data_IF_925241423939
#
_entry.id   IF_925241423939
#
_cell.length_a   1.000
_cell.length_b   1.000
_cell.length_c   1.000
_cell.angle_alpha   90.00
_cell.angle_beta   90.00
_cell.angle_gamma   90.00
#
_symmetry.space_group_name_H-M   'P 1'
#
loop_
_entity.id
_entity.type
_entity.pdbx_description
1 polymer ?
#
# COMPACT_ATOMS: atom_id res chain seq x y z
N UNK A 1 -16.44 18.34 -9.37
CA UNK A 1 -16.76 17.24 -8.45
C UNK A 1 -16.06 17.16 -7.51
N UNK A 2 -14.43 16.78 -7.72
CA UNK A 2 -13.10 16.16 -7.02
C UNK A 2 -13.23 17.49 -5.75
N UNK A 3 -13.15 18.38 -6.68
CA UNK A 3 -13.06 20.08 -6.40
C UNK A 3 -14.23 20.60 -4.86
N UNK A 4 -15.54 20.07 -5.48
CA UNK A 4 -16.21 20.20 -4.50
C UNK A 4 -17.03 18.97 -3.19
N UNK A 5 -16.11 17.76 -3.36
CA UNK A 5 -15.95 16.88 -2.62
C UNK A 5 -14.90 17.35 -1.61
N UNK A 6 -13.82 18.02 -2.05
CA UNK A 6 -12.92 18.64 -0.73
C UNK A 6 -13.21 20.22 -0.30
N UNK A 7 -13.98 20.44 -0.61
CA UNK A 7 -14.74 21.90 -0.11
C UNK A 7 -16.31 21.14 0.66
N UNK A 8 -16.87 20.50 0.52
CA UNK A 8 -17.45 19.68 1.50
C UNK A 8 -17.18 19.04 2.82
N UNK A 9 -16.41 18.07 3.09
CA UNK A 9 -15.49 17.60 3.94
C UNK A 9 -14.94 18.97 4.85
N UNK A 10 -14.52 19.65 4.11
CA UNK A 10 -13.47 20.66 4.88
C UNK A 10 -13.77 21.35 6.39
N UNK A 11 -15.05 20.00 6.94
CA UNK A 11 -15.61 20.63 8.57
C UNK A 11 -15.47 19.73 9.41
N UNK A 12 -14.34 20.15 10.18
CA UNK A 12 -13.69 19.54 11.74
C UNK A 12 -13.44 18.30 11.51
N UNK A 13 -12.43 17.98 11.29
CA UNK A 13 -11.22 16.85 12.33
C UNK A 13 -11.76 16.38 13.19
N UNK A 14 -12.63 15.25 13.31
CA UNK A 14 -12.66 14.59 15.07
C UNK A 14 -11.77 14.63 15.77
N UNK A 15 -11.93 14.84 16.92
CA UNK A 15 -10.40 14.96 18.06
C UNK A 15 -9.98 13.75 17.75
N UNK A 16 -10.43 12.38 17.34
CA UNK A 16 -9.71 11.29 17.40
C UNK A 16 -8.76 10.81 16.23
N UNK A 17 -9.17 12.03 14.83
CA UNK A 17 -8.33 12.02 13.56
C UNK A 17 -7.11 12.83 13.85
N UNK A 18 -7.12 13.06 15.03
CA UNK A 18 -5.78 14.30 15.31
C UNK A 18 -4.93 13.54 15.83
N UNK A 19 -5.58 12.76 16.76
CA UNK A 19 -4.79 12.30 17.95
C UNK A 19 -3.85 10.39 17.04
N UNK A 20 -4.56 10.67 16.05
CA UNK A 20 -3.58 9.43 15.69
C UNK A 20 -2.84 9.61 14.19
N UNK A 21 -2.36 11.38 14.21
CA UNK A 21 -1.19 11.91 13.36
C UNK A 21 -2.16 11.50 11.78
N UNK A 22 -3.56 11.40 11.37
CA UNK A 22 -4.02 10.93 10.36
C UNK A 22 -4.31 12.89 9.84
N UNK A 23 -4.06 12.43 8.30
CA UNK A 23 -4.68 13.43 7.04
C UNK A 23 -5.95 13.13 7.11
N UNK A 24 -6.97 14.92 6.98
CA UNK A 24 -8.35 14.52 7.04
C UNK A 24 -8.54 13.20 5.81
N UNK A 25 -8.00 13.18 4.71
CA UNK A 25 -8.23 13.02 3.62
C UNK A 25 -7.97 11.28 3.96
N UNK A 26 -6.91 10.86 4.90
CA UNK A 26 -6.65 9.17 5.02
C UNK A 26 -7.77 8.98 6.01
N UNK A 27 -8.56 9.72 7.06
CA UNK A 27 -9.19 9.36 7.46
C UNK A 27 -10.64 9.65 7.29
N UNK A 28 -11.28 10.18 6.07
CA UNK A 28 -12.27 9.67 4.79
C UNK A 28 -12.53 8.46 4.25
N UNK A 29 -11.33 8.49 3.56
CA UNK A 29 -10.85 7.14 3.08
C UNK A 29 -10.94 5.80 4.10
N UNK A 30 -10.58 5.71 5.13
CA UNK A 30 -10.73 4.34 5.90
C UNK A 30 -12.12 4.60 6.34
N UNK A 31 -12.70 5.75 6.25
CA UNK A 31 -14.49 5.56 7.00
C UNK A 31 -15.09 4.99 5.49
N UNK A 32 -14.60 5.10 4.40
CA UNK A 32 -15.51 4.82 2.91
C UNK A 32 -15.17 3.40 2.76
N UNK A 33 -13.97 2.99 3.54
CA UNK A 33 -13.60 1.67 2.86
C UNK A 33 -14.11 0.84 4.31
N UNK A 34 -14.28 0.94 5.46
CA UNK A 34 -14.65 0.62 6.34
C UNK A 34 -16.25 0.18 6.10
N UNK A 35 -16.61 1.08 5.78
CA UNK A 35 -18.30 0.92 5.32
C UNK A 35 -18.60 -0.02 4.14
N UNK A 36 -17.43 -0.21 2.98
CA UNK A 36 -17.53 -0.60 2.02
C UNK A 36 -17.27 -2.15 2.51
N UNK A 37 -16.87 -2.64 3.32
CA UNK A 37 -16.55 -3.77 3.97
C UNK A 37 -17.72 -4.33 4.77
N UNK A 38 -18.30 -4.03 5.48
CA UNK A 38 -19.72 -3.70 6.15
C UNK A 38 -20.94 -4.46 5.21
N UNK A 39 -20.50 -3.99 3.94
CA UNK A 39 -21.82 -4.06 2.94
C UNK A 39 -21.59 -5.79 2.27
N UNK A 40 -20.16 -5.72 2.13
CA UNK A 40 -19.24 -7.13 1.40
C UNK A 40 -20.15 -8.61 2.04
N UNK A 41 -20.13 -8.21 3.54
CA UNK A 41 -20.22 -9.31 4.54
C UNK A 41 -22.05 -9.83 4.66
N UNK A 42 -22.57 -8.60 4.13
CA UNK A 42 -24.37 -8.50 4.25
C UNK A 42 -24.80 -9.75 3.91
N UNK A 43 -24.37 -10.48 2.75
CA UNK A 43 -24.72 -11.53 2.19
C UNK A 43 -25.26 -12.55 2.70
N UNK A 44 -23.67 -12.89 3.10
CA UNK A 44 -23.78 -14.35 4.09
C UNK A 44 -24.20 -14.35 5.27
N UNK A 45 -24.13 -12.73 6.06
CA UNK A 45 -25.19 -12.79 7.01
C UNK A 45 -27.14 -13.11 7.17
N UNK A 46 -27.03 -12.49 6.04
CA UNK A 46 -28.62 -12.46 5.53
C UNK A 46 -28.96 -13.56 5.25
N UNK A 47 -28.19 -14.36 4.76
CA UNK A 47 -28.50 -15.64 4.29
C UNK A 47 -28.83 -16.84 5.54
N UNK A 48 -27.62 -16.59 6.42
CA UNK A 48 -26.98 -17.66 7.82
C UNK A 48 -28.35 -17.41 8.74
N UNK A 49 -28.85 -16.01 8.65
CA UNK A 49 -30.28 -15.23 9.72
C UNK A 49 -31.13 -16.38 8.78
N UNK A 50 -31.37 -16.36 7.69
CA UNK A 50 -32.98 -16.86 7.52
C UNK A 50 -32.54 -18.17 7.45
N UNK A 51 -31.67 -19.32 7.36
CA UNK A 51 -31.45 -20.31 7.46
C UNK A 51 -31.59 -20.79 8.93
N UNK A 52 -31.11 -20.07 9.97
CA UNK A 52 -31.06 -20.27 10.82
C UNK A 52 -32.23 -20.25 11.79
N UNK A 53 -33.32 -19.17 11.07
CA UNK A 53 -34.77 -18.87 11.81
C UNK A 53 -35.40 -20.40 11.49
N UNK A 54 -35.17 -20.82 9.92
CA UNK A 54 -36.19 -21.55 9.48
C UNK A 54 -35.53 -22.81 10.44
N UNK A 55 -34.58 -23.01 10.94
CA UNK A 55 -33.58 -24.00 11.57
C UNK A 55 -34.93 -24.43 12.77
N UNK A 56 -34.77 -23.14 13.53
CA UNK A 56 -35.10 -22.49 15.07
C UNK A 56 -36.92 -23.18 15.07
N UNK A 57 -37.34 -22.62 13.71
CA UNK A 57 -38.56 -22.66 13.52
C UNK A 57 -38.82 -24.39 13.72
N UNK A 58 -38.22 -25.20 13.46
CA UNK A 58 -38.58 -26.46 12.51
C UNK A 58 -38.39 -27.11 13.98
N UNK A 59 -37.58 -27.10 14.80
CA UNK A 59 -36.68 -27.29 16.34
C UNK A 59 -37.95 -27.51 17.32
N UNK A 60 -38.63 -26.13 17.19
CA UNK A 60 -39.63 -25.55 18.45
C UNK A 60 -40.80 -25.59 17.71
N UNK A 61 -41.18 -26.65 16.40
CA UNK A 61 -42.14 -26.99 16.38
C UNK A 61 -43.50 -27.59 17.05
N UNK A 62 -42.73 -28.89 17.47
CA UNK A 62 -43.85 -29.24 18.62
C UNK A 62 -44.23 -28.75 20.13
N UNK A 63 -42.94 -27.27 20.30
CA UNK A 63 -43.58 -27.19 22.16
C UNK A 63 -44.30 -25.70 21.78
N UNK A 64 -44.01 -24.97 20.24
CA UNK A 64 -44.62 -23.78 20.37
C UNK A 64 -46.05 -23.84 19.53
N UNK A 65 -46.53 -23.32 19.79
CA UNK A 65 -47.77 -22.31 18.93
C UNK A 65 -47.20 -21.77 17.50
N UNK A 66 -47.80 -22.48 16.70
CA UNK A 66 -47.13 -22.77 15.16
C UNK A 66 -47.86 -20.94 14.32
N UNK A 67 -48.50 -20.27 14.96
CA UNK A 67 -48.55 -19.11 15.00
C UNK A 67 -47.93 -17.95 15.07
N UNK A 68 -47.24 -18.44 16.75
CA UNK A 68 -46.35 -17.16 17.06
C UNK A 68 -45.17 -17.94 16.54
N UNK A 69 -44.70 -19.02 16.20
CA UNK A 69 -43.76 -19.42 15.31
C UNK A 69 -43.50 -18.50 14.39
N UNK A 70 -44.57 -18.77 12.74
CA UNK A 70 -44.48 -18.87 12.00
C UNK A 70 -44.55 -16.71 12.03
N UNK A 71 -45.50 -16.75 12.54
CA UNK A 71 -45.01 -14.76 12.59
C UNK A 71 -43.10 -14.10 13.09
N UNK A 72 -43.09 -15.54 14.02
CA UNK A 72 -41.89 -14.26 14.39
C UNK A 72 -40.84 -15.09 13.06
N UNK A 73 -40.44 -16.35 12.49
CA UNK A 73 -40.20 -16.71 11.67
C UNK A 73 -40.26 -15.59 10.35
N UNK A 74 -41.81 -15.30 10.05
CA UNK A 74 -41.85 -14.45 9.09
C UNK A 74 -41.51 -13.35 9.04
N UNK A 75 -41.66 -12.51 10.37
CA UNK A 75 -40.59 -11.60 10.76
C UNK A 75 -39.27 -10.95 10.28
N UNK A 76 -38.24 -12.44 10.77
CA UNK A 76 -37.04 -12.23 10.50
C UNK A 76 -36.75 -12.88 8.88
N UNK A 77 -37.21 -13.65 8.66
CA UNK A 77 -37.54 -13.57 6.44
C UNK A 77 -37.91 -12.25 5.99
N UNK A 78 -38.67 -11.82 6.71
CA UNK A 78 -39.54 -10.11 6.19
C UNK A 78 -38.17 -8.92 6.17
N UNK A 79 -37.51 -9.22 7.34
CA UNK A 79 -36.28 -8.38 7.90
C UNK A 79 -34.97 -8.60 6.81
N UNK A 80 -34.68 -9.94 6.53
CA UNK A 80 -33.43 -10.58 5.75
C UNK A 80 -34.11 -10.05 4.06
N UNK A 81 -34.92 -9.94 3.81
CA UNK A 81 -35.68 -9.73 2.64
C UNK A 81 -35.21 -8.55 2.07
N UNK A 82 -35.58 -7.33 3.32
CA UNK A 82 -35.49 -6.21 3.50
C UNK A 82 -33.84 -5.66 3.33
N UNK A 83 -33.19 -6.10 4.22
CA UNK A 83 -31.63 -5.91 3.96
C UNK A 83 -31.05 -6.67 2.68
N UNK A 84 -31.50 -7.46 2.27
CA UNK A 84 -31.26 -7.99 0.74
C UNK A 84 -31.24 -7.19 -0.22
N UNK A 85 -32.48 -5.74 -0.40
CA UNK A 85 -32.82 -5.20 -1.48
C UNK A 85 -31.96 -3.91 -0.67
N UNK A 86 -31.81 -3.43 0.45
CA UNK A 86 -30.95 -2.40 1.23
C UNK A 86 -29.01 -2.60 0.42
N UNK A 87 -29.01 -4.33 0.68
CA UNK A 87 -27.69 -4.63 -0.07
C UNK A 87 -27.40 -4.43 -1.81
N UNK A 88 -28.51 -4.84 -2.49
CA UNK A 88 -28.82 -4.89 -3.43
C UNK A 88 -28.35 -3.57 -3.77
N UNK A 89 -29.30 -2.25 -3.47
CA UNK A 89 -29.09 -0.75 -3.85
C UNK A 89 -27.85 -0.36 -3.88
N UNK A 90 -27.08 -1.32 -2.13
CA UNK A 90 -25.83 -0.17 -2.33
C UNK A 90 -24.75 -1.49 -3.45
N UNK A 91 -24.97 -2.41 -4.12
CA UNK A 91 -23.95 -3.02 -5.27
C UNK A 91 -24.43 -2.03 -6.26
N UNK A 92 -26.01 -1.56 -6.71
CA UNK A 92 -25.92 -1.16 -8.06
C UNK A 92 -25.90 0.29 -8.31
N UNK A 93 -26.16 1.48 -6.91
CA UNK A 93 -25.94 2.44 -6.74
C UNK A 93 -24.73 3.39 -6.81
N UNK A 94 -23.83 2.49 -7.18
CA UNK A 94 -22.33 3.06 -6.87
C UNK A 94 -22.33 4.52 -5.34
N UNK A 95 -21.15 4.26 -4.95
CA UNK A 95 -20.21 4.49 -3.69
C UNK A 95 -20.50 6.15 -3.24
N UNK A 96 -21.19 7.06 -3.64
CA UNK A 96 -20.86 8.58 -2.79
C UNK A 96 -20.67 8.30 -1.12
N UNK A 97 -20.06 8.80 -0.93
CA UNK A 97 -18.90 8.99 0.53
C UNK A 97 -20.13 9.80 1.40
N UNK A 98 -21.10 10.79 1.16
CA UNK A 98 -22.59 11.03 1.54
C UNK A 98 -23.64 10.41 1.53
N UNK A 99 -23.52 9.43 1.28
CA UNK A 99 -24.65 8.27 0.80
C UNK A 99 -24.00 6.78 1.99
N UNK A 100 -22.80 6.54 1.67
CA UNK A 100 -22.17 5.70 3.03
C UNK A 100 -22.63 5.97 4.44
N UNK A 101 -22.77 7.43 4.94
CA UNK A 101 -22.75 7.37 6.38
C UNK A 101 -24.69 7.09 6.14
N UNK A 102 -25.02 7.47 5.33
CA UNK A 102 -26.91 7.83 5.60
C UNK A 102 -27.34 5.75 5.67
N UNK A 103 -26.73 5.19 4.52
CA UNK A 103 -26.66 3.59 4.47
C UNK A 103 -26.11 2.79 5.89
N UNK A 104 -24.74 3.26 5.98
CA UNK A 104 -24.32 2.73 7.13
C UNK A 104 -24.95 3.00 8.69
N UNK A 105 -26.10 3.92 8.88
CA UNK A 105 -26.71 4.39 9.88
C UNK A 105 -28.03 3.63 9.82
N UNK A 106 -28.43 3.37 8.74
CA UNK A 106 -29.76 2.66 8.58
C UNK A 106 -29.60 0.76 8.57
N UNK A 107 -28.06 0.27 8.36
CA UNK A 107 -27.60 -1.17 8.52
C UNK A 107 -27.74 -0.99 10.16
N UNK A 108 -27.03 0.19 10.85
CA UNK A 108 -26.94 -0.06 12.50
C UNK A 108 -28.62 -0.52 13.46
N UNK A 109 -29.08 0.57 12.44
CA UNK A 109 -30.89 0.14 13.12
C UNK A 109 -31.11 -1.22 12.50
N UNK A 110 -31.20 -1.78 11.01
CA UNK A 110 -31.68 -3.41 10.92
C UNK A 110 -30.74 -4.17 11.87
N UNK A 111 -29.70 -3.93 12.29
CA UNK A 111 -28.76 -4.48 13.45
C UNK A 111 -29.83 -4.77 14.55
N UNK A 112 -29.98 -3.16 15.07
CA UNK A 112 -30.70 -3.83 16.26
C UNK A 112 -32.01 -4.60 16.35
N UNK A 113 -32.54 -4.36 15.26
CA UNK A 113 -33.98 -4.58 15.22
C UNK A 113 -33.66 -6.16 14.87
N UNK A 114 -32.89 -6.84 13.96
CA UNK A 114 -32.60 -8.50 13.73
C UNK A 114 -32.59 -8.64 15.47
N UNK A 115 -31.55 -7.94 15.83
CA UNK A 115 -31.17 -8.43 17.39
C UNK A 115 -32.51 -8.61 18.29
N UNK A 116 -33.79 -7.36 18.50
CA UNK A 116 -34.53 -7.58 19.19
C UNK A 116 -35.35 -8.92 18.41
N UNK A 117 -35.47 -9.47 17.49
CA UNK A 117 -36.17 -10.64 16.50
C UNK A 117 -35.76 -11.90 17.44
N UNK A 118 -34.13 -11.77 17.40
CA UNK A 118 -33.57 -12.71 17.85
C UNK A 118 -33.51 -13.08 19.73
N UNK A 119 -33.67 -12.30 20.20
CA UNK A 119 -33.91 -11.93 21.90
C UNK A 119 -35.20 -12.10 22.20
N UNK A 120 -36.60 -12.06 21.41
CA UNK A 120 -37.55 -12.05 21.77
C UNK A 120 -38.08 -13.83 21.75
N UNK A 121 -37.41 -14.39 21.12
CA UNK A 121 -37.05 -15.93 21.29
C UNK A 121 -37.28 -16.55 22.82
N UNK A 122 -36.14 -15.53 23.51
CA UNK A 122 -36.34 -15.70 25.26
C UNK A 122 -37.50 -16.03 25.96
N UNK A 123 -37.98 -14.66 26.17
CA UNK A 123 -39.85 -14.70 26.89
C UNK A 123 -40.55 -15.85 25.87
N UNK A 124 -40.44 -16.32 24.37
CA UNK A 124 -41.34 -16.86 23.61
C UNK A 124 -41.26 -18.43 24.85
N UNK A 125 -39.47 -18.53 24.63
CA UNK A 125 -39.63 -20.23 25.18
C UNK A 125 -39.57 -20.51 26.52
N UNK A 126 -39.73 -19.29 27.35
CA UNK A 126 -39.90 -19.12 28.97
C UNK A 126 -41.22 -19.64 29.19
N UNK A 127 -42.07 -18.65 28.46
CA UNK A 127 -43.69 -18.89 28.67
C UNK A 127 -44.25 -20.55 28.42
N UNK A 128 -43.43 -21.03 27.30
CA UNK A 128 -43.52 -22.85 27.13
C UNK A 128 -42.96 -23.53 27.42
N UNK A 129 -42.34 -23.64 28.58
CA UNK A 129 -41.50 -23.76 29.72
C UNK A 129 -40.25 -24.50 28.99
N UNK A 130 -39.66 -24.18 27.68
CA UNK A 130 -38.36 -24.44 27.03
C UNK A 130 -37.46 -23.99 27.72
N UNK A 131 -37.11 -24.01 28.68
CA UNK A 131 -36.03 -22.52 29.63
C UNK A 131 -34.94 -23.87 29.77
N UNK A 132 -35.64 -25.17 30.03
CA UNK A 132 -34.03 -25.50 30.13
C UNK A 132 -33.50 -26.40 28.92
N UNK A 133 -34.06 -25.93 27.86
CA UNK A 133 -33.20 -26.66 26.23
C UNK A 133 -31.91 -25.48 26.21
N UNK A 134 -30.74 -26.45 26.08
CA UNK A 134 -29.78 -25.45 25.83
C UNK A 134 -29.53 -25.25 24.20
N UNK A 135 -30.30 -25.33 23.39
CA UNK A 135 -30.71 -25.08 21.65
C UNK A 135 -30.91 -23.68 21.83
N UNK A 136 -31.76 -22.46 22.49
CA UNK A 136 -31.71 -21.63 22.24
C UNK A 136 -30.10 -20.51 22.69
N UNK A 137 -29.62 -20.83 24.07
CA UNK A 137 -28.34 -20.00 24.10
C UNK A 137 -27.30 -20.31 23.17
N UNK A 138 -27.17 -21.56 22.38
CA UNK A 138 -26.55 -21.80 21.09
C UNK A 138 -26.33 -21.09 19.91
N UNK A 139 -28.15 -20.88 19.49
CA UNK A 139 -28.11 -20.36 18.18
C UNK A 139 -27.83 -18.87 18.50
N UNK A 140 -28.50 -18.79 19.54
CA UNK A 140 -28.15 -16.49 19.80
C UNK A 140 -26.89 -16.08 20.11
N UNK A 141 -25.78 -17.31 20.72
CA UNK A 141 -24.52 -17.24 20.67
C UNK A 141 -23.89 -17.38 18.93
N UNK A 142 -24.59 -18.64 18.35
CA UNK A 142 -24.27 -18.04 17.22
C UNK A 142 -24.33 -17.30 16.00
N UNK A 143 -25.41 -17.03 16.29
CA UNK A 143 -26.17 -15.14 15.76
C UNK A 143 -25.41 -14.64 16.12
N UNK A 144 -24.68 -14.02 17.36
CA UNK A 144 -23.73 -12.65 17.90
C UNK A 144 -22.60 -13.19 17.31
N UNK A 145 -21.94 -14.31 17.71
CA UNK A 145 -20.72 -14.69 16.47
C UNK A 145 -20.63 -14.21 15.31
N UNK A 146 -21.76 -14.48 14.34
CA UNK A 146 -21.70 -14.46 13.04
C UNK A 146 -21.87 -12.83 12.74
N UNK A 147 -22.44 -11.77 13.62
CA UNK A 147 -22.28 -10.43 13.77
C UNK A 147 -20.75 -10.01 13.68
N UNK A 148 -19.95 -10.58 14.34
CA UNK A 148 -18.80 -10.03 14.65
C UNK A 148 -18.32 -10.10 12.65
N UNK A 149 -18.37 -11.36 12.42
CA UNK A 149 -17.55 -11.83 10.80
C UNK A 149 -18.21 -10.83 10.05
N UNK A 150 -19.90 -10.49 10.21
CA UNK A 150 -20.23 -9.89 8.71
C UNK A 150 -20.52 -8.09 9.33
N UNK A 151 -20.41 -7.74 10.22
CA UNK A 151 -20.15 -6.06 11.26
C UNK A 151 -19.43 -6.14 11.91
N UNK A 152 -17.90 -6.69 11.77
CA UNK A 152 -17.04 -6.45 12.98
C UNK A 152 -16.13 -5.03 12.30
N UNK A 153 -16.11 -4.71 10.85
CA UNK A 153 -15.99 -3.51 10.45
C UNK A 153 -16.59 -2.39 11.41
N UNK A 154 -17.73 -2.00 12.29
CA UNK A 154 -18.32 -1.46 13.25
C UNK A 154 -18.60 -2.33 14.08
N UNK A 155 -18.19 -2.32 15.47
CA UNK A 155 -18.42 -2.24 16.62
C UNK A 155 -19.73 -2.00 17.32
N UNK A 156 -20.49 -0.81 16.84
CA UNK A 156 -21.39 -0.31 16.77
C UNK A 156 -22.66 -1.39 16.19
N UNK A 157 -22.31 -1.58 14.75
CA UNK A 157 -23.24 -2.46 14.70
C UNK A 157 -23.43 -4.02 15.24
N UNK A 158 -22.25 -4.41 15.76
CA UNK A 158 -22.23 -5.38 16.63
C UNK A 158 -22.48 -5.37 17.74
N UNK A 159 -22.99 -3.97 18.78
CA UNK A 159 -23.34 -3.99 19.47
C UNK A 159 -24.90 -3.61 20.12
N UNK A 160 -25.41 -2.66 18.54
CA UNK A 160 -26.78 -2.86 18.69
C UNK A 160 -27.41 -3.91 18.03
N UNK A 161 -26.33 -5.37 17.64
CA UNK A 161 -27.80 -6.46 17.66
C UNK A 161 -27.42 -7.37 18.88
N UNK A 162 -26.32 -7.32 19.51
CA UNK A 162 -25.93 -8.14 21.09
C UNK A 162 -27.01 -7.51 22.05
N UNK A 163 -26.65 -6.40 22.45
CA UNK A 163 -27.66 -5.79 23.38
C UNK A 163 -28.89 -6.42 23.16
N UNK A 164 -29.94 -6.10 22.43
CA UNK A 164 -31.25 -6.58 22.19
C UNK A 164 -31.50 -7.93 21.95
N UNK A 165 -30.12 -8.87 21.73
CA UNK A 165 -30.37 -10.28 21.37
C UNK A 165 -30.09 -10.80 22.63
N UNK A 166 -28.99 -10.67 23.46
CA UNK A 166 -28.67 -11.12 24.79
C UNK A 166 -29.41 -11.09 25.92
N UNK A 167 -29.94 -9.43 26.27
CA UNK A 167 -30.38 -8.97 27.38
C UNK A 167 -31.76 -9.94 27.70
N UNK A 168 -32.35 -9.90 26.61
CA UNK A 168 -34.07 -11.04 26.99
C UNK A 168 -33.68 -12.12 27.39
N UNK A 169 -32.05 -12.49 26.48
CA UNK A 169 -32.18 -13.90 27.28
C UNK A 169 -31.21 -14.55 28.50
N UNK A 170 -30.42 -13.43 28.65
CA UNK A 170 -29.68 -13.36 30.32
C UNK A 170 -31.07 -12.71 31.55
N UNK A 171 -32.00 -11.85 30.86
CA UNK A 171 -33.05 -11.68 31.88
C UNK A 171 -33.97 -12.92 32.36
N UNK A 172 -34.32 -13.63 31.55
CA UNK A 172 -34.98 -14.93 31.13
C UNK A 172 -34.16 -15.73 31.98
N UNK A 173 -33.69 -15.88 32.13
CA UNK A 173 -32.55 -17.12 32.96
C UNK A 173 -32.17 -16.86 34.19
N UNK A 174 -32.28 -15.36 34.76
CA UNK A 174 -31.49 -14.67 35.99
C UNK A 174 -32.81 -15.30 36.71
N UNK A 175 -34.35 -15.29 35.56
CA UNK A 175 -35.64 -15.10 36.42
C UNK A 175 -36.12 -16.63 36.68
N UNK A 176 -36.28 -17.37 35.46
CA UNK A 176 -36.64 -18.77 35.30
C UNK A 176 -36.12 -19.39 35.64
N UNK A 177 -34.69 -19.30 35.26
CA UNK A 177 -33.68 -20.54 35.18
C UNK A 177 -33.40 -21.28 36.14
N UNK A 178 -33.97 -21.67 37.22
CA UNK A 178 -33.69 -22.35 38.45
C UNK A 178 -32.13 -22.27 39.36
N UNK A 179 -31.89 -23.18 40.27
CA UNK A 179 -30.34 -22.45 41.12
C UNK A 179 -29.44 -22.08 39.93
N UNK A 180 -29.22 -22.88 39.24
CA UNK A 180 -28.11 -22.39 37.50
C UNK A 180 -28.54 -21.48 36.92
N UNK A 181 -29.33 -20.78 36.90
CA UNK A 181 -29.84 -19.80 35.98
C UNK A 181 -29.36 -18.42 36.11
N UNK A 182 -28.78 -17.98 37.21
CA UNK A 182 -27.70 -16.63 37.46
C UNK A 182 -26.33 -17.08 36.72
N UNK A 183 -25.76 -18.40 36.87
CA UNK A 183 -25.14 -18.74 36.17
C UNK A 183 -24.82 -18.58 34.95
N UNK A 184 -26.19 -18.76 34.14
CA UNK A 184 -26.16 -19.42 32.82
C UNK A 184 -26.51 -17.79 32.61
N UNK A 185 -27.04 -16.76 33.10
CA UNK A 185 -27.39 -15.43 32.99
C UNK A 185 -25.68 -14.58 32.74
N UNK A 186 -25.27 -14.93 34.07
CA UNK A 186 -23.40 -14.80 33.72
C UNK A 186 -22.93 -14.86 32.83
N UNK A 187 -22.79 -16.40 32.22
CA UNK A 187 -22.10 -16.51 30.86
C UNK A 187 -22.49 -15.80 29.85
N UNK A 188 -23.55 -15.28 29.39
CA UNK A 188 -24.46 -14.75 28.59
C UNK A 188 -24.10 -13.32 28.74
N UNK A 189 -23.79 -12.52 29.66
CA UNK A 189 -23.85 -11.42 30.30
C UNK A 189 -21.94 -10.96 29.40
N UNK A 190 -21.16 -11.91 29.85
CA UNK A 190 -19.39 -12.14 29.69
C UNK A 190 -19.15 -12.75 28.47
N UNK A 191 -20.14 -12.94 27.67
CA UNK A 191 -19.76 -13.83 26.13
C UNK A 191 -20.00 -12.10 25.40
N UNK A 192 -21.35 -11.39 25.50
CA UNK A 192 -21.93 -10.20 25.16
C UNK A 192 -20.52 -9.22 25.34
N UNK A 193 -19.76 -9.32 26.15
CA UNK A 193 -18.45 -8.29 26.88
C UNK A 193 -17.55 -8.83 25.75
N UNK A 194 -17.86 -10.54 25.67
CA UNK A 194 -16.13 -10.62 24.72
C UNK A 194 -15.99 -10.51 23.49
N UNK A 195 -17.51 -10.51 22.98
CA UNK A 195 -18.10 -10.45 21.61
C UNK A 195 -17.58 -8.91 21.51
N UNK A 196 -18.05 -7.94 22.15
CA UNK A 196 -17.88 -6.78 22.25
C UNK A 196 -16.39 -6.07 22.16
N UNK A 197 -15.60 -6.73 22.79
CA UNK A 197 -14.47 -6.50 23.02
C UNK A 197 -13.62 -7.28 21.55
N UNK A 198 -14.26 -8.24 21.13
CA UNK A 198 -13.42 -8.74 19.73
C UNK A 198 -14.23 -7.91 18.47
N UNK A 199 -15.37 -7.32 18.39
CA UNK A 199 -15.90 -6.37 17.43
C UNK A 199 -14.61 -5.17 17.73
N UNK A 200 -14.50 -4.49 18.60
CA UNK A 200 -13.74 -3.21 19.18
C UNK A 200 -11.90 -3.85 18.38
N UNK A 201 -11.82 -5.10 18.70
CA UNK A 201 -10.41 -5.27 18.27
C UNK A 201 -10.33 -5.41 17.13
N UNK A 202 -11.24 -6.06 16.41
CA UNK A 202 -11.32 -6.03 14.75
C UNK A 202 -11.48 -5.20 14.03
N UNK A 203 -12.76 -3.70 14.56
CA UNK A 203 -12.78 -2.82 13.61
C UNK A 203 -11.04 -2.34 13.76
N UNK A 204 -10.55 -2.09 15.00
CA UNK A 204 -9.20 -1.26 15.24
C UNK A 204 -8.14 -2.10 14.13
N UNK A 205 -8.09 -3.39 14.29
CA UNK A 205 -7.54 -4.14 12.74
C UNK A 205 -7.42 -3.32 11.54
N UNK A 206 -8.92 -3.83 11.11
CA UNK A 206 -9.35 -3.09 10.11
C UNK A 206 -8.66 -1.96 9.40
N UNK A 207 -9.11 -0.72 10.54
CA UNK A 207 -8.61 0.16 9.97
C UNK A 207 -6.90 0.31 10.30
N UNK A 208 -6.31 -0.32 10.80
CA UNK A 208 -5.01 -0.14 10.81
C UNK A 208 -4.48 -0.63 9.53
N UNK A 209 -5.04 -1.53 8.81
CA UNK A 209 -5.04 -2.34 7.62
C UNK A 209 -4.63 -1.34 6.49
N UNK A 210 -6.19 -0.94 6.26
CA UNK A 210 -6.76 0.48 5.61
C UNK A 210 -5.70 0.96 5.24
N UNK A 211 -5.10 1.80 6.58
CA UNK A 211 -4.31 3.07 6.84
C UNK A 211 -2.70 2.76 6.22
N UNK A 212 -2.04 1.25 6.75
CA UNK A 212 -0.99 1.05 5.98
C UNK A 212 -1.09 0.30 4.82
N UNK A 213 -2.15 -0.13 4.06
CA UNK A 213 -2.03 -0.35 2.81
C UNK A 213 -2.53 1.22 1.96
N UNK A 214 -2.84 1.85 2.32
CA UNK A 214 -3.13 3.38 1.89
C UNK A 214 -1.54 4.16 1.82
N UNK A 215 -0.90 3.73 2.90
CA UNK A 215 0.79 4.60 2.85
C UNK A 215 1.69 3.76 1.94
N UNK A 216 1.61 2.70 1.82
CA UNK A 216 2.25 1.91 1.34
C UNK A 216 2.18 1.73 -0.34
N UNK A 217 0.94 1.56 -0.31
CA UNK A 217 0.88 2.39 -2.23
C UNK A 217 1.29 3.89 -2.59
N UNK A 218 1.19 5.01 -1.24
CA UNK A 218 1.49 6.20 -1.42
C UNK A 218 3.44 5.96 -1.90
N UNK A 219 3.41 5.30 -1.05
CA UNK A 219 5.48 5.25 -0.48
C UNK A 219 5.88 4.43 -1.95
N UNK A 220 5.13 3.48 -2.11
CA UNK A 220 5.29 2.88 -4.05
C UNK A 220 5.58 3.88 -4.89
N UNK A 221 4.14 4.60 -5.25
CA UNK A 221 4.16 5.36 -6.39
C UNK A 221 5.23 6.85 -6.19
N UNK A 222 5.98 6.86 -4.60
CA UNK A 222 6.98 8.06 -4.61
C UNK A 222 8.52 7.35 -5.21
N UNK A 223 8.63 6.04 -4.72
CA UNK A 223 10.19 5.63 -4.84
C UNK A 223 9.81 5.13 -6.43
N UNK A 224 8.69 4.76 -7.00
CA UNK A 224 8.66 4.67 -8.36
C UNK A 224 9.15 5.84 -9.14
N UNK A 225 8.63 6.84 -8.79
CA UNK A 225 8.78 8.60 -9.52
C UNK A 225 10.18 8.41 -9.57
N UNK A 226 11.22 8.25 -8.32
CA UNK A 226 12.23 8.20 -8.14
C UNK A 226 13.02 7.52 -9.17
N UNK A 227 13.13 6.54 -9.33
CA UNK A 227 13.68 5.55 -9.99
C UNK A 227 13.48 5.61 -11.44
N UNK A 228 12.06 6.56 -12.20
CA UNK A 228 12.07 7.22 -13.40
C UNK A 228 12.68 8.27 -13.35
N UNK A 229 12.82 9.07 -12.76
CA UNK A 229 13.76 10.36 -12.24
C UNK A 229 15.54 10.11 -12.85
N UNK A 230 15.76 8.80 -12.04
CA UNK A 230 17.26 8.72 -12.17
C UNK A 230 17.36 7.95 -13.39
N UNK A 231 16.39 7.46 -13.87
CA UNK A 231 16.44 6.92 -15.62
C UNK A 231 16.14 7.90 -16.30
N UNK A 232 15.56 8.71 -16.27
CA UNK A 232 15.66 10.11 -17.30
C UNK A 232 17.19 10.43 -17.22
N UNK A 233 17.70 10.74 -15.77
CA UNK A 233 18.81 11.50 -15.83
C UNK A 233 19.75 10.73 -16.30
N UNK A 234 20.46 9.55 -16.10
CA UNK A 234 21.34 8.62 -16.39
C UNK A 234 21.47 8.47 -17.94
N UNK A 235 19.82 8.41 -18.84
CA UNK A 235 20.20 8.02 -20.05
C UNK A 235 19.84 9.80 -20.57
N UNK A 236 19.72 10.86 -20.31
CA UNK A 236 19.94 12.26 -20.74
C UNK A 236 21.77 12.43 -20.60
N UNK A 237 22.09 11.85 -19.26
CA UNK A 237 23.83 12.12 -19.06
C UNK A 237 24.21 11.40 -20.09
N UNK A 238 23.87 10.06 -20.83
CA UNK A 238 24.76 9.32 -21.14
C UNK A 238 24.59 9.47 -23.04
N UNK A 239 23.48 10.17 -23.45
CA UNK A 239 23.21 10.32 -24.59
C UNK A 239 24.14 11.97 -24.83
N UNK A 240 24.62 12.40 -23.59
CA UNK A 240 25.25 13.87 -23.88
C UNK A 240 26.70 13.37 -24.08
N UNK A 241 27.16 12.49 -23.22
CA UNK A 241 28.19 12.02 -23.21
C UNK A 241 28.63 11.43 -24.38
N UNK A 242 27.80 10.59 -25.25
CA UNK A 242 27.60 10.23 -26.46
C UNK A 242 27.95 10.67 -27.86
N UNK A 243 27.14 12.12 -27.44
CA UNK A 243 26.59 13.04 -28.33
C UNK A 243 28.26 13.90 -28.44
N UNK A 244 28.76 13.82 -27.24
CA UNK A 244 30.17 14.36 -27.36
C UNK A 244 31.24 14.18 -28.38
N UNK A 245 31.85 15.37 -29.67
CA UNK A 245 32.44 14.91 -30.17
C UNK A 245 34.25 14.59 -29.75
N UNK A 246 34.87 15.22 -27.97
CA UNK A 246 35.95 14.89 -27.39
C UNK A 246 35.76 13.70 -26.63
N UNK A 247 36.91 13.19 -26.74
CA UNK A 247 36.59 11.84 -26.00
C UNK A 247 36.71 11.75 -24.49
N UNK A 248 36.44 11.38 -23.96
CA UNK A 248 35.94 11.40 -22.64
C UNK A 248 36.52 9.69 -21.71
N UNK A 249 38.18 9.96 -20.94
CA UNK A 249 38.72 8.66 -20.40
C UNK A 249 39.08 9.34 -19.18
N UNK A 250 38.20 7.74 -18.04
CA UNK A 250 38.06 7.78 -16.29
C UNK A 250 39.47 7.09 -16.21
N UNK A 251 40.41 7.59 -15.64
CA UNK A 251 41.69 6.84 -14.84
C UNK A 251 41.48 6.62 -13.14
N UNK A 252 41.60 5.65 -12.89
CA UNK A 252 41.82 5.17 -11.34
C UNK A 252 43.00 5.94 -11.42
N UNK A 253 42.98 6.46 -9.49
CA UNK A 253 44.06 6.92 -8.84
C UNK A 253 45.41 6.10 -9.17
N UNK A 254 45.40 4.73 -9.54
CA UNK A 254 46.54 4.30 -10.07
C UNK A 254 46.88 3.81 -11.36
N UNK A 255 46.18 5.16 -12.21
CA UNK A 255 46.53 4.91 -13.65
C UNK A 255 45.46 4.31 -14.65
N UNK A 256 44.46 3.54 -13.86
CA UNK A 256 43.89 2.46 -14.76
C UNK A 256 42.53 2.95 -15.62
N UNK A 257 42.64 2.22 -16.39
CA UNK A 257 41.00 3.26 -17.19
C UNK A 257 39.93 2.61 -16.73
N UNK A 258 39.07 3.09 -16.13
CA UNK A 258 37.97 2.42 -15.74
C UNK A 258 36.73 2.69 -16.47
N UNK A 259 36.60 3.99 -17.30
CA UNK A 259 35.52 4.07 -18.57
C UNK A 259 36.54 5.18 -19.58
N UNK A 260 35.80 4.59 -20.89
CA UNK A 260 35.92 5.27 -22.16
C UNK A 260 34.65 5.50 -22.87
N UNK A 261 34.92 6.75 -23.18
CA UNK A 261 33.24 7.01 -24.15
C UNK A 261 33.44 6.52 -25.86
N UNK A 262 32.18 6.15 -26.24
CA UNK A 262 32.02 5.98 -27.27
C UNK A 262 32.87 6.74 -28.81
N UNK A 263 32.73 8.00 -28.23
CA UNK A 263 33.98 8.73 -29.24
C UNK A 263 35.23 8.34 -29.12
N UNK A 264 35.91 7.52 -28.06
CA UNK A 264 37.29 6.84 -28.49
C UNK A 264 37.63 6.43 -29.68
N UNK A 265 36.33 5.19 -30.15
CA UNK A 265 36.65 4.55 -31.18
C UNK A 265 36.10 5.54 -32.43
N UNK A 266 35.86 6.77 -32.55
CA UNK A 266 35.99 7.56 -33.58
C UNK A 266 37.64 8.34 -33.99
N UNK A 267 37.63 8.62 -32.35
CA UNK A 267 39.19 9.28 -32.87
C UNK A 267 40.70 8.27 -32.29
N UNK A 268 40.15 7.82 -31.63
CA UNK A 268 41.56 6.72 -31.51
C UNK A 268 41.81 5.33 -32.46
N UNK A 269 40.18 4.95 -33.14
CA UNK A 269 40.27 3.85 -33.89
C UNK A 269 39.71 2.46 -32.78
N UNK A 270 39.72 2.85 -31.58
CA UNK A 270 39.93 1.74 -30.71
C UNK A 270 38.36 1.80 -29.62
N UNK A 271 37.42 0.33 -29.79
CA UNK A 271 36.83 0.48 -28.98
C UNK A 271 36.36 0.41 -28.01
N UNK A 272 35.65 1.16 -27.01
CA UNK A 272 35.79 1.70 -25.56
C UNK A 272 36.28 0.84 -24.84
N UNK A 273 35.62 -0.55 -25.26
CA UNK A 273 35.85 -2.16 -24.20
C UNK A 273 37.60 -2.43 -24.17
N UNK A 274 37.90 -2.40 -25.52
CA UNK A 274 39.49 -2.53 -25.71
C UNK A 274 40.36 -1.77 -24.30
N UNK A 275 39.89 -0.62 -24.13
CA UNK A 275 40.40 0.42 -23.59
C UNK A 275 40.74 0.07 -22.08
N UNK A 276 39.32 -0.01 -21.20
CA UNK A 276 38.70 -0.23 -20.25
C UNK A 276 40.15 -1.21 -19.73
N UNK A 277 40.66 -0.97 -18.51
CA UNK A 277 41.83 -2.23 -17.80
C UNK A 277 42.92 -2.00 -17.93
N UNK A 278 43.48 -1.20 -19.59
CA UNK A 278 44.49 -1.17 -19.28
C UNK A 278 44.88 0.26 -18.79
N UNK A 279 46.71 0.61 -18.44
CA UNK A 279 47.31 1.51 -17.73
C UNK A 279 47.71 2.83 -18.40
N UNK A 280 47.57 3.96 -17.77
CA UNK A 280 48.55 4.91 -18.74
C UNK A 280 49.56 4.95 -19.30
N UNK A 281 50.16 4.31 -19.09
CA UNK A 281 51.37 3.43 -20.21
C UNK A 281 51.34 2.49 -21.03
N UNK A 282 50.27 2.16 -21.07
CA UNK A 282 49.99 1.29 -22.20
C UNK A 282 48.64 2.03 -23.62
N UNK A 283 48.55 3.62 -23.07
CA UNK A 283 47.39 4.27 -23.71
C UNK A 283 48.40 5.34 -24.02
N UNK A 284 49.41 6.45 -23.33
CA UNK A 284 49.89 7.50 -23.83
C UNK A 284 51.51 7.35 -24.39
N UNK A 285 52.14 8.21 -25.48
CA UNK A 285 53.26 7.94 -25.76
C UNK A 285 54.47 7.55 -24.82
N UNK A 286 55.16 6.97 -25.14
CA UNK A 286 56.47 7.20 -24.23
C UNK A 286 56.61 8.53 -23.24
N UNK A 287 57.03 9.11 -24.66
CA UNK A 287 57.66 10.69 -24.65
C UNK A 287 56.53 11.47 -23.46
N UNK A 288 55.45 11.33 -23.88
CA UNK A 288 54.41 11.83 -23.30
C UNK A 288 54.06 11.25 -21.63
N UNK A 289 54.28 10.46 -21.26
CA UNK A 289 54.29 9.49 -19.95
C UNK A 289 54.35 10.65 -18.74
N UNK A 290 55.79 11.64 -19.09
CA UNK A 290 56.57 11.68 -17.95
C UNK A 290 55.69 13.61 -17.71
N UNK A 291 55.08 13.81 -19.05
CA UNK A 291 54.10 15.42 -18.87
C UNK A 291 53.05 14.61 -18.29
N UNK A 292 52.17 13.59 -18.86
CA UNK A 292 50.87 13.12 -18.32
C UNK A 292 50.90 12.91 -16.91
N UNK A 293 51.81 12.55 -16.38
CA UNK A 293 51.90 11.72 -14.42
C UNK A 293 52.05 13.44 -14.08
N UNK A 294 53.20 14.14 -14.45
CA UNK A 294 53.22 16.00 -14.31
C UNK A 294 52.45 16.15 -13.74
N UNK A 295 51.49 15.87 -15.19
CA UNK A 295 49.91 16.90 -14.60
C UNK A 295 48.56 16.45 -13.49
N UNK A 296 49.02 14.78 -13.66
CA UNK A 296 48.00 14.22 -12.86
C UNK A 296 48.42 14.36 -11.34
N UNK A 297 49.85 14.50 -10.74
CA UNK A 297 50.62 14.45 -9.75
C UNK A 297 49.95 16.26 -9.02
N UNK A 298 50.42 16.81 -10.22
CA UNK A 298 49.64 18.53 -9.81
C UNK A 298 47.72 17.85 -9.12
N UNK A 299 47.40 17.62 -10.50
CA UNK A 299 46.16 17.33 -9.97
C UNK A 299 45.64 17.11 -8.77
N UNK A 300 46.43 16.24 -8.20
CA UNK A 300 46.41 15.35 -6.65
C UNK A 300 46.11 16.70 -5.57
N UNK A 301 47.04 17.71 -5.50
CA UNK A 301 46.82 18.93 -4.61
C UNK A 301 45.66 19.81 -5.53
N UNK A 302 45.11 19.44 -6.14
CA UNK A 302 43.86 20.54 -6.97
C UNK A 302 42.83 19.88 -7.10
N UNK A 303 41.54 19.19 -5.89
CA UNK A 303 40.53 18.88 -6.39
C UNK A 303 39.61 19.74 -7.48
N UNK A 304 38.80 19.00 -8.30
CA UNK A 304 38.22 20.15 -8.97
C UNK A 304 38.42 21.08 -9.84
N UNK A 305 40.22 21.00 -9.54
CA UNK A 305 40.77 21.88 -11.43
C UNK A 305 40.59 21.66 -11.97
N UNK A 306 40.78 22.48 -13.23
CA UNK A 306 40.64 21.83 -14.48
C UNK A 306 42.20 22.28 -15.12
N UNK A 307 42.99 21.04 -15.02
CA UNK A 307 44.36 21.28 -16.00
C UNK A 307 44.65 20.84 -17.04
N UNK A 308 44.95 21.77 -18.08
CA UNK A 308 45.12 21.98 -19.52
C UNK A 308 46.45 20.91 -20.09
N UNK A 309 46.38 19.84 -20.77
CA UNK A 309 47.08 19.03 -21.42
C UNK A 309 47.03 19.62 -23.16
N UNK A 310 47.96 20.66 -23.14
CA UNK A 310 47.99 20.94 -24.99
C UNK A 310 48.30 20.27 -25.93
N UNK A 311 49.33 18.94 -25.42
CA UNK A 311 49.44 18.20 -26.58
C UNK A 311 49.72 16.39 -25.62
N UNK A 312 49.39 15.67 -26.02
CA UNK A 312 49.69 14.69 -25.79
C UNK A 312 49.04 13.50 -26.85
N UNK A 313 49.94 12.33 -27.22
CA UNK A 313 49.83 11.33 -27.72
C UNK A 313 49.34 10.19 -27.32
N UNK A 314 48.33 9.63 -28.09
CA UNK A 314 47.48 8.26 -27.38
C UNK A 314 47.86 7.00 -27.89
N UNK A 315 47.75 6.54 -27.96
CA UNK A 315 47.65 5.19 -28.52
C UNK A 315 46.54 4.66 -29.21
N UNK A 316 46.21 4.24 -30.98
CA UNK A 316 44.93 4.12 -31.37
C UNK A 316 44.92 2.28 -31.81
N UNK A 317 43.91 2.11 -32.43
CA UNK A 317 43.31 1.03 -32.69
C UNK A 317 44.57 0.12 -33.33
N UNK A 318 45.15 0.58 -34.55
CA UNK A 318 46.17 -0.01 -35.31
C UNK A 318 47.22 0.17 -35.11
N UNK A 319 47.84 0.56 -33.35
CA UNK A 319 49.52 1.04 -33.29
C UNK A 319 50.03 2.16 -33.47
N UNK A 320 49.26 3.12 -34.05
CA UNK A 320 49.50 4.58 -34.36
C UNK A 320 48.86 5.61 -33.22
N UNK A 321 50.15 6.51 -33.36
CA UNK A 321 49.74 7.77 -32.41
C UNK A 321 49.28 8.82 -32.84
N UNK A 322 47.72 9.10 -31.70
CA UNK A 322 47.00 9.97 -32.20
C UNK A 322 47.41 11.52 -31.70
N UNK A 323 47.70 12.26 -31.96
CA UNK A 323 47.60 13.76 -31.17
C UNK A 323 46.64 14.36 -31.20
N UNK A 324 46.60 14.83 -29.45
CA UNK A 324 45.25 15.34 -28.80
C UNK A 324 45.79 16.20 -28.21
N UNK A 325 44.73 17.17 -28.06
CA UNK A 325 44.69 17.78 -26.93
C UNK A 325 43.83 17.88 -25.61
N UNK A 326 43.42 18.18 -24.59
CA UNK A 326 42.99 17.72 -23.95
C UNK A 326 42.62 18.36 -22.55
N UNK A 327 42.27 18.30 -21.45
CA UNK A 327 41.99 18.63 -19.76
C UNK A 327 41.91 17.49 -19.03
N UNK A 328 42.64 17.57 -18.31
CA UNK A 328 42.70 16.33 -16.93
C UNK A 328 41.66 17.13 -15.64
N UNK A 329 41.09 16.81 -14.87
CA UNK A 329 40.21 17.13 -13.99
C UNK A 329 40.40 15.59 -12.66
N UNK A 330 40.70 16.34 -11.67
CA UNK A 330 40.69 15.42 -10.33
C UNK A 330 39.17 15.29 -9.90
N UNK A 331 38.52 14.26 -10.25
CA UNK A 331 36.90 13.97 -9.32
C UNK A 331 37.13 13.17 -8.67
N UNK A 332 38.31 12.60 -7.69
CA UNK A 332 38.44 11.50 -7.24
C UNK A 332 37.21 11.61 -5.88
N UNK A 333 36.70 12.74 -5.45
CA UNK A 333 36.07 13.21 -4.38
C UNK A 333 34.63 13.18 -5.07
N UNK A 334 34.23 12.62 -6.60
CA UNK A 334 33.06 12.63 -7.01
C UNK A 334 32.28 11.04 -7.29
N UNK A 335 31.22 10.76 -6.32
CA UNK A 335 30.79 9.39 -5.86
C UNK A 335 30.47 8.96 -7.31
N UNK A 336 30.90 7.96 -7.49
CA UNK A 336 30.38 7.18 -9.27
C UNK A 336 31.34 7.76 -10.04
N UNK A 337 32.74 8.44 -9.94
CA UNK A 337 33.93 8.65 -10.82
C UNK A 337 35.12 8.59 -9.97
N UNK A 338 35.23 8.64 -8.89
CA UNK A 338 36.13 8.26 -7.87
C UNK A 338 37.59 8.26 -8.99
N UNK A 339 38.04 9.36 -9.86
CA UNK A 339 38.97 9.13 -10.70
C UNK A 339 39.45 10.32 -11.11
N UNK A 340 40.75 10.61 -12.02
CA UNK A 340 40.95 11.60 -12.98
C UNK A 340 39.95 11.32 -14.25
N UNK A 341 39.78 12.90 -14.53
CA UNK A 341 38.83 12.55 -16.11
C UNK A 341 39.64 13.33 -16.94
N UNK A 342 40.03 12.71 -17.68
CA UNK A 342 40.69 13.10 -19.15
C UNK A 342 39.58 13.62 -20.00
N UNK A 343 39.06 14.69 -20.78
CA UNK A 343 38.44 15.53 -21.72
C UNK A 343 39.27 16.01 -22.77
N UNK A 344 39.02 15.61 -24.09
CA UNK A 344 40.22 16.36 -25.18
C UNK A 344 39.60 15.95 -26.96
N UNK A 345 40.50 16.54 -27.60
CA UNK A 345 39.89 16.08 -29.13
C UNK A 345 41.10 16.24 -30.09
N UNK A 346 41.04 15.84 -31.56
CA UNK A 346 42.05 16.03 -32.05
C UNK A 346 42.83 16.97 -32.14
N UNK A 347 44.26 17.58 -32.52
CA UNK A 347 44.90 18.66 -32.76
C UNK A 347 44.15 19.44 -34.08
N UNK A 348 44.27 20.61 -34.17
CA UNK A 348 43.08 21.15 -36.09
C UNK A 348 44.30 20.66 -36.86
N UNK A 349 45.68 20.74 -36.98
CA UNK A 349 46.67 20.08 -37.88
C UNK A 349 46.03 18.70 -38.54
N UNK A 350 45.63 17.78 -37.66
CA UNK A 350 45.09 16.54 -37.80
C UNK A 350 43.23 16.07 -38.56
N UNK A 351 42.78 17.73 -37.93
CA UNK A 351 41.11 17.47 -38.17
C UNK A 351 41.04 17.81 -39.68
N UNK A 352 42.62 18.35 -40.60
CA UNK A 352 42.07 18.52 -41.98
C UNK A 352 42.46 16.83 -43.27
N UNK A 353 43.47 16.21 -42.19
CA UNK A 353 43.89 15.40 -42.59
C UNK A 353 42.41 14.28 -42.95
N UNK A 354 42.15 13.93 -41.68
CA UNK A 354 40.98 13.17 -41.83
C UNK A 354 39.58 13.12 -42.48
N UNK A 355 39.44 14.62 -42.36
CA UNK A 355 38.22 15.20 -43.35
C UNK A 355 38.46 14.49 -44.80
N UNK A 356 39.98 14.37 -45.73
CA UNK A 356 39.92 14.07 -47.29
C UNK A 356 40.17 12.36 -47.02
N UNK A 357 39.97 12.14 -46.10
CA UNK A 357 39.90 10.59 -46.21
C UNK A 357 38.59 9.66 -45.98
N UNK A 358 37.89 10.98 -45.98
CA UNK A 358 36.39 10.62 -45.87
C UNK A 358 35.50 10.86 -46.98
N UNK A 359 36.01 11.09 -48.00
CA UNK A 359 35.64 11.45 -49.16
C UNK A 359 36.47 10.44 -50.17
#
# INVERSE_FOLDING_TARGET
MIAELQTAISKVPSRKARLQGLTQGEAVKIKVERYALLFRGAPVAIAASAINATITAAVAWSDIAHGVLLGWAGAVLALAFVRAGLWLRFRIGGTSARNLSGLARIHVFFMALNGALWGSLAPIFAVHGMTGHAFLPFVIAGTAAAAIVSAGASWRAVLSFNIPALAPLATVYALTGGPDGLAIAGVVILYGCATTYLALTTQRMIDRSILLHTRNVKMFSALQKRVDEAHEAEQRFRALVESSQEITIIFSPEGKITYASPSVERTLGAPPHKLVGLTTKNLVHPDDISVFRSVGEKSLSKLGEVLTLPHVCMCGGEGEYVALHGRLTNMLYVPGVEGFVFSGGLLEEQKSHHIHAAE
#
